data_IF_745274731459
#
_entry.id   IF_745274731459
#
_cell.length_a   1.000
_cell.length_b   1.000
_cell.length_c   1.000
_cell.angle_alpha   90.00
_cell.angle_beta   90.00
_cell.angle_gamma   90.00
#
_symmetry.space_group_name_H-M   'P 1'
#
loop_
_entity.id
_entity.type
_entity.pdbx_description
1 polymer ?
#
# COMPACT_ATOMS: atom_id res chain seq x y z
N UNK A 1 -34.94 49.57 -19.07
CA UNK A 1 -33.12 49.68 -19.28
C UNK A 1 -32.93 48.28 -18.40
N UNK A 2 -33.69 48.30 -16.86
CA UNK A 2 -33.32 47.25 -16.29
C UNK A 2 -33.28 45.73 -16.25
N UNK A 3 -33.91 45.34 -17.47
CA UNK A 3 -34.24 43.94 -17.68
C UNK A 3 -33.00 43.39 -18.85
N UNK A 4 -32.41 44.38 -19.15
CA UNK A 4 -30.72 43.96 -20.28
C UNK A 4 -30.00 43.55 -19.48
N UNK A 5 -29.38 44.47 -17.93
CA UNK A 5 -28.21 43.73 -17.38
C UNK A 5 -28.50 42.62 -16.33
N UNK A 6 -29.59 42.34 -16.40
CA UNK A 6 -30.12 40.85 -15.50
C UNK A 6 -29.96 40.09 -16.25
N UNK A 7 -30.32 39.83 -17.84
CA UNK A 7 -29.90 38.63 -18.75
C UNK A 7 -28.21 38.63 -19.40
N UNK A 8 -27.55 39.75 -18.92
CA UNK A 8 -26.46 39.85 -18.87
C UNK A 8 -25.51 38.80 -17.78
N UNK A 9 -25.86 39.35 -16.69
CA UNK A 9 -25.52 38.82 -15.50
C UNK A 9 -25.58 37.27 -15.22
N UNK A 10 -26.83 36.96 -15.61
CA UNK A 10 -27.46 35.32 -15.70
C UNK A 10 -26.28 34.77 -16.80
N UNK A 11 -25.66 34.90 -18.05
CA UNK A 11 -25.41 34.30 -18.88
C UNK A 11 -23.99 34.50 -18.50
N UNK A 12 -23.15 35.63 -17.91
CA UNK A 12 -21.93 34.79 -17.72
C UNK A 12 -21.60 34.17 -16.22
N UNK A 13 -23.04 34.18 -15.53
CA UNK A 13 -22.71 33.22 -14.12
C UNK A 13 -23.03 31.74 -14.65
N UNK A 14 -23.94 31.81 -15.36
CA UNK A 14 -23.91 30.72 -16.40
C UNK A 14 -22.88 29.57 -17.29
N UNK A 15 -22.19 30.57 -17.55
CA UNK A 15 -20.96 30.70 -18.92
C UNK A 15 -19.85 30.11 -17.82
N UNK A 16 -19.59 30.83 -16.06
CA UNK A 16 -19.03 30.61 -15.44
C UNK A 16 -18.46 28.90 -14.56
N UNK A 17 -20.08 28.72 -14.28
CA UNK A 17 -20.26 27.29 -14.02
C UNK A 17 -19.85 26.29 -14.31
N UNK A 18 -20.39 26.65 -15.76
CA UNK A 18 -20.09 25.31 -17.10
C UNK A 18 -18.60 24.79 -17.24
N UNK A 19 -17.88 26.20 -17.37
CA UNK A 19 -16.57 26.16 -17.63
C UNK A 19 -15.62 25.45 -16.31
N UNK A 20 -16.48 25.81 -14.85
CA UNK A 20 -15.42 25.46 -13.69
C UNK A 20 -15.61 23.73 -14.00
N UNK A 21 -17.09 23.16 -14.05
CA UNK A 21 -17.51 21.76 -14.10
C UNK A 21 -16.79 21.15 -15.20
N UNK A 22 -16.19 21.33 -16.35
CA UNK A 22 -15.31 20.98 -17.27
C UNK A 22 -13.75 21.17 -17.40
N UNK A 23 -13.68 21.68 -16.43
CA UNK A 23 -12.43 21.52 -15.74
C UNK A 23 -11.90 20.50 -14.67
N UNK A 24 -12.66 20.40 -13.40
CA UNK A 24 -12.84 19.51 -12.87
C UNK A 24 -12.94 18.04 -13.73
N UNK A 25 -13.76 17.74 -14.46
CA UNK A 25 -13.90 16.50 -15.30
C UNK A 25 -12.65 16.06 -15.79
N UNK A 26 -11.81 17.28 -16.61
CA UNK A 26 -10.92 17.11 -17.44
C UNK A 26 -9.27 16.41 -16.35
N UNK A 27 -9.36 17.11 -15.10
CA UNK A 27 -8.29 16.76 -14.29
C UNK A 27 -8.75 15.75 -13.69
N UNK A 28 -10.27 15.14 -13.61
CA UNK A 28 -10.49 14.01 -12.79
C UNK A 28 -9.98 12.75 -13.89
N UNK A 29 -10.19 13.05 -14.87
CA UNK A 29 -9.95 12.18 -16.12
C UNK A 29 -8.52 11.76 -16.37
N UNK A 30 -7.21 12.80 -16.21
CA UNK A 30 -6.17 12.91 -16.28
C UNK A 30 -5.35 12.31 -15.20
N UNK A 31 -5.67 12.20 -14.17
CA UNK A 31 -5.32 11.53 -12.90
C UNK A 31 -5.80 9.68 -13.37
N UNK A 32 -7.23 9.89 -13.42
CA UNK A 32 -7.80 8.01 -13.53
C UNK A 32 -6.65 7.37 -14.78
N UNK A 33 -6.06 8.46 -15.64
CA UNK A 33 -5.79 7.76 -16.88
C UNK A 33 -4.14 7.66 -16.38
N UNK A 34 -3.71 8.37 -15.66
CA UNK A 34 -2.08 8.51 -14.80
C UNK A 34 -2.67 7.56 -14.25
N UNK A 35 -3.09 6.91 -13.17
CA UNK A 35 -3.43 5.32 -12.12
C UNK A 35 -3.04 4.49 -13.13
N UNK A 36 -4.14 4.34 -14.08
CA UNK A 36 -4.07 3.33 -14.77
C UNK A 36 -2.71 2.70 -15.65
N UNK A 37 -1.71 4.18 -16.04
CA UNK A 37 -0.66 3.75 -16.68
C UNK A 37 0.00 3.64 -15.43
N UNK A 38 0.19 3.75 -14.65
CA UNK A 38 1.17 3.25 -13.40
C UNK A 38 0.62 1.72 -13.22
N UNK A 39 -0.15 1.70 -13.37
CA UNK A 39 -0.64 -0.33 -13.03
C UNK A 39 -0.39 -1.33 -14.35
N UNK A 40 -0.13 -0.75 -15.66
CA UNK A 40 0.45 -1.88 -16.76
C UNK A 40 1.49 -2.07 -16.78
N UNK A 41 2.98 -1.60 -15.97
CA UNK A 41 4.52 -1.63 -15.90
C UNK A 41 4.86 -2.96 -15.37
N UNK A 42 3.70 -3.74 -14.55
CA UNK A 42 3.76 -4.62 -13.40
C UNK A 42 3.99 -6.12 -14.08
N UNK A 43 3.98 -6.36 -15.02
CA UNK A 43 3.88 -7.96 -15.49
C UNK A 43 4.24 -7.78 -17.19
N UNK A 44 5.82 -7.61 -17.29
CA UNK A 44 6.08 -8.22 -18.29
C UNK A 44 7.55 -8.60 -17.93
N UNK A 45 7.54 -10.13 -17.23
CA UNK A 45 8.64 -10.79 -17.22
C UNK A 45 9.43 -10.50 -18.75
N UNK A 46 10.72 -10.40 -18.77
CA UNK A 46 11.45 -10.58 -19.87
C UNK A 46 11.40 -11.99 -20.10
N UNK A 47 10.72 -12.83 -21.34
CA UNK A 47 10.51 -13.86 -21.49
C UNK A 47 11.96 -14.27 -22.37
N UNK A 48 13.75 -14.47 -21.84
CA UNK A 48 14.08 -14.77 -22.33
C UNK A 48 14.36 -16.31 -22.74
N UNK A 49 14.58 -16.55 -23.61
CA UNK A 49 14.43 -17.37 -24.36
C UNK A 49 15.35 -18.07 -24.32
N UNK A 50 15.38 -19.01 -24.19
CA UNK A 50 16.50 -20.74 -24.47
C UNK A 50 17.99 -20.29 -23.12
N UNK A 51 17.52 -21.04 -21.78
CA UNK A 51 18.61 -22.43 -21.61
C UNK A 51 18.09 -23.24 -20.23
N UNK A 52 17.18 -23.83 -19.97
CA UNK A 52 17.04 -25.07 -19.14
C UNK A 52 17.24 -24.81 -17.80
N UNK A 53 16.47 -24.20 -16.85
CA UNK A 53 16.09 -24.85 -15.47
C UNK A 53 14.77 -24.40 -14.93
N UNK A 54 14.04 -25.86 -15.68
CA UNK A 54 12.42 -25.73 -15.14
C UNK A 54 12.02 -25.32 -13.80
N UNK A 55 11.57 -23.97 -13.58
CA UNK A 55 10.84 -23.85 -12.48
C UNK A 55 9.31 -24.30 -12.36
N UNK A 56 9.45 -25.34 -11.06
CA UNK A 56 8.81 -26.34 -10.50
C UNK A 56 7.23 -25.02 -10.54
N UNK A 57 6.14 -25.74 -11.51
CA UNK A 57 4.70 -25.15 -11.57
C UNK A 57 4.23 -24.68 -9.93
N UNK A 58 4.39 -23.52 -9.39
CA UNK A 58 3.42 -23.00 -8.02
C UNK A 58 2.25 -23.23 -8.83
N UNK A 59 1.57 -24.15 -8.10
CA UNK A 59 0.27 -24.70 -7.32
C UNK A 59 -0.20 -22.68 -7.51
N UNK A 60 -1.25 -22.44 -7.97
CA UNK A 60 -2.39 -21.53 -7.62
C UNK A 60 -3.35 -22.13 -6.91
N UNK A 61 -2.86 -21.35 -5.37
CA UNK A 61 -3.71 -21.26 -4.41
C UNK A 61 -4.82 -20.57 -4.58
N UNK A 62 -5.63 -19.98 -5.19
CA UNK A 62 -6.89 -19.08 -5.33
C UNK A 62 -7.02 -19.04 -3.64
N UNK A 63 -6.58 -17.55 -2.74
CA UNK A 63 -7.32 -17.37 -1.97
C UNK A 63 -9.17 -17.16 -1.77
N UNK A 64 -9.74 -17.88 -1.41
CA UNK A 64 -10.90 -17.86 -1.21
C UNK A 64 -11.09 -16.77 -0.04
N UNK A 65 -11.65 -15.66 -0.37
CA UNK A 65 -11.66 -14.44 0.82
C UNK A 65 -13.18 -14.24 0.54
N UNK A 66 -14.02 -14.85 1.45
CA UNK A 66 -14.94 -14.56 2.01
C UNK A 66 -14.81 -13.64 3.01
N UNK A 67 -15.66 -12.40 1.75
CA UNK A 67 -15.44 -10.81 2.96
C UNK A 67 -16.45 -11.20 3.98
N UNK A 68 -16.42 -10.73 5.35
CA UNK A 68 -17.23 -10.42 6.10
C UNK A 68 -16.61 -8.42 6.42
N UNK A 69 -18.04 -7.92 6.39
CA UNK A 69 -17.83 -6.06 6.52
C UNK A 69 -17.91 -6.44 7.69
N UNK A 70 -17.23 -6.44 8.84
CA UNK A 70 -17.21 -5.60 9.76
C UNK A 70 -16.05 -4.07 9.54
N UNK A 71 -16.97 -3.09 9.55
CA UNK A 71 -16.91 -2.00 10.02
C UNK A 71 -15.49 -1.48 9.81
N UNK A 72 -14.90 -0.31 8.71
CA UNK A 72 -13.85 -0.05 8.76
C UNK A 72 -13.74 1.25 9.37
N UNK A 73 -14.55 2.10 10.19
CA UNK A 73 -14.67 3.27 10.57
C UNK A 73 -14.28 3.38 12.31
N UNK A 74 -13.36 2.45 12.74
CA UNK A 74 -13.01 2.33 13.90
C UNK A 74 -11.64 1.96 14.62
N UNK A 75 -10.69 2.29 13.59
CA UNK A 75 -9.62 1.78 13.85
C UNK A 75 -8.29 2.47 13.78
N UNK A 76 -8.39 3.81 13.65
CA UNK A 76 -7.06 4.91 13.87
C UNK A 76 -6.67 5.98 14.42
N UNK A 77 -7.99 6.10 15.55
CA UNK A 77 -7.39 7.22 16.23
C UNK A 77 -6.62 6.95 17.67
N UNK A 78 -6.87 5.27 18.44
CA UNK A 78 -6.37 4.92 19.30
C UNK A 78 -5.30 3.81 19.62
N UNK A 79 -4.65 3.68 18.83
CA UNK A 79 -3.52 2.44 18.97
C UNK A 79 -3.07 2.46 20.42
N UNK A 80 -4.19 1.28 21.31
CA UNK A 80 -4.21 1.16 22.57
C UNK A 80 -2.63 1.35 23.62
N UNK A 81 -2.18 1.10 24.85
CA UNK A 81 -1.12 1.04 25.16
C UNK A 81 0.29 0.20 24.19
N UNK A 82 0.50 0.40 23.67
CA UNK A 82 1.58 -0.12 22.59
C UNK A 82 2.68 0.88 22.54
N UNK A 83 3.28 0.30 23.53
CA UNK A 83 4.97 0.33 23.88
C UNK A 83 6.06 -0.06 23.43
N UNK A 84 6.85 0.39 22.72
CA UNK A 84 8.28 -0.06 22.07
C UNK A 84 9.10 -0.28 23.46
N UNK A 85 9.62 -1.58 23.02
CA UNK A 85 10.34 -1.91 24.65
C UNK A 85 11.09 -2.70 24.34
N UNK A 86 12.38 -2.94 24.63
CA UNK A 86 13.78 -3.62 24.16
C UNK A 86 13.40 -5.34 24.94
N UNK A 87 13.36 -6.19 23.83
CA UNK A 87 12.88 -7.58 24.76
C UNK A 87 13.72 -8.23 25.62
N UNK A 88 13.29 -8.95 26.82
CA UNK A 88 14.82 -9.41 27.39
C UNK A 88 15.48 -10.89 27.29
N UNK A 89 14.34 -11.21 25.99
CA UNK A 89 14.70 -13.10 25.32
C UNK A 89 15.49 -12.25 23.78
N UNK A 90 15.22 -10.98 23.41
CA UNK A 90 15.95 -10.56 22.18
C UNK A 90 17.04 -10.84 22.01
N UNK A 91 16.84 -11.69 20.81
CA UNK A 91 18.61 -12.22 20.29
C UNK A 91 18.88 -11.86 19.19
N UNK A 92 20.02 -11.44 18.71
CA UNK A 92 21.07 -10.84 17.37
C UNK A 92 20.00 -11.61 15.98
N UNK A 93 19.40 -12.49 16.06
CA UNK A 93 18.13 -13.44 14.97
C UNK A 93 17.28 -12.81 14.88
N UNK A 94 16.38 -12.16 16.00
CA UNK A 94 15.01 -11.85 15.59
C UNK A 94 14.95 -10.47 14.43
N UNK A 95 13.85 -10.83 13.51
CA UNK A 95 14.12 -10.17 12.63
C UNK A 95 12.20 -9.46 12.42
N UNK A 96 12.24 -8.30 12.00
CA UNK A 96 11.01 -7.59 11.53
C UNK A 96 9.98 -8.37 10.87
N UNK A 97 8.46 -8.51 12.09
CA UNK A 97 7.57 -8.91 10.95
C UNK A 97 7.57 -8.67 10.23
N UNK A 98 7.03 -7.34 9.78
CA UNK A 98 6.41 -6.63 8.85
C UNK A 98 7.55 -6.33 7.46
N UNK A 99 9.04 -6.55 7.81
CA UNK A 99 10.00 -6.74 6.61
C UNK A 99 10.07 -7.73 6.05
N UNK A 100 9.86 -8.81 7.40
CA UNK A 100 9.89 -10.67 6.57
C UNK A 100 8.31 -11.00 5.97
N UNK A 101 7.32 -10.02 6.66
CA UNK A 101 6.12 -10.18 5.36
C UNK A 101 6.00 -9.17 4.49
N UNK A 102 6.62 -8.30 3.87
CA UNK A 102 6.92 -7.61 2.60
C UNK A 102 8.13 -8.18 1.42
N UNK A 103 9.08 -8.69 2.38
CA UNK A 103 9.90 -9.79 1.81
C UNK A 103 9.10 -11.00 0.83
N UNK A 104 8.17 -11.86 1.97
CA UNK A 104 7.56 -12.91 1.76
C UNK A 104 6.52 -12.44 0.28
N UNK A 105 6.06 -11.54 0.28
CA UNK A 105 4.88 -10.82 -0.83
C UNK A 105 5.71 -10.72 -2.24
N UNK A 106 6.91 -10.24 -2.27
CA UNK A 106 7.39 -9.95 -3.00
C UNK A 106 7.87 -11.54 -3.87
N UNK A 107 8.35 -12.03 -2.84
CA UNK A 107 8.98 -13.46 -3.67
C UNK A 107 7.84 -14.41 -3.99
N UNK A 108 6.85 -14.12 -3.12
CA UNK A 108 5.80 -14.91 -3.79
C UNK A 108 5.11 -14.20 -5.01
N UNK A 109 4.68 -13.45 -5.63
CA UNK A 109 4.38 -12.30 -6.20
C UNK A 109 5.53 -12.70 -7.53
N UNK A 110 6.51 -12.89 -7.15
CA UNK A 110 7.64 -12.90 -8.08
C UNK A 110 8.79 -13.96 -8.14
N UNK A 111 8.45 -15.10 -8.27
CA UNK A 111 9.41 -16.33 -8.04
C UNK A 111 10.68 -16.21 -8.54
N UNK A 112 10.84 -15.81 -9.41
CA UNK A 112 12.05 -15.71 -10.50
C UNK A 112 13.01 -14.68 -9.98
N UNK A 113 12.62 -14.00 -8.72
CA UNK A 113 13.64 -12.46 -8.49
C UNK A 113 14.51 -13.13 -7.30
N UNK A 114 15.89 -12.54 -7.76
CA UNK A 114 16.96 -13.19 -7.07
C UNK A 114 16.88 -11.97 -5.42
N UNK A 115 17.24 -12.80 -4.34
CA UNK A 115 17.18 -12.59 -3.39
C UNK A 115 17.83 -11.56 -2.55
N UNK A 116 18.75 -10.85 -3.96
CA UNK A 116 19.29 -10.06 -3.31
C UNK A 116 18.48 -8.47 -3.87
N UNK A 117 17.54 -8.67 -4.57
CA UNK A 117 16.27 -7.57 -5.58
C UNK A 117 14.98 -7.88 -4.60
N UNK A 118 14.99 -8.91 -3.50
CA UNK A 118 13.81 -8.50 -2.39
C UNK A 118 14.35 -7.68 -1.42
N UNK A 119 13.39 -7.02 -1.00
CA UNK A 119 13.36 -6.37 -0.02
C UNK A 119 14.16 -7.02 1.08
N UNK A 120 14.99 -6.07 2.01
CA UNK A 120 15.81 -6.28 2.99
C UNK A 120 15.20 -6.30 4.52
N UNK A 121 15.37 -8.02 5.07
CA UNK A 121 14.63 -8.36 6.27
C UNK A 121 15.62 -7.51 7.28
N UNK A 122 15.06 -6.72 7.79
CA UNK A 122 15.62 -5.87 9.13
C UNK A 122 16.10 -7.05 10.69
N UNK A 123 17.02 -7.10 11.04
CA UNK A 123 17.00 -7.93 12.56
C UNK A 123 16.86 -6.69 13.48
N UNK A 124 16.10 -6.97 14.82
CA UNK A 124 15.55 -6.04 15.57
C UNK A 124 15.77 -6.71 16.60
N UNK A 125 16.06 -5.56 17.85
CA UNK A 125 15.53 -6.13 19.39
C UNK A 125 14.60 -5.64 19.58
N UNK A 126 13.72 -4.67 19.44
CA UNK A 126 12.54 -4.00 19.79
C UNK A 126 11.57 -4.58 19.66
N UNK A 127 10.15 -4.74 20.44
CA UNK A 127 8.83 -5.32 20.09
C UNK A 127 7.87 -4.61 20.97
N UNK A 128 6.85 -5.12 20.33
CA UNK A 128 5.50 -4.55 21.07
C UNK A 128 5.22 -5.27 22.49
N UNK A 129 5.38 -4.82 23.28
CA UNK A 129 5.23 -5.27 24.18
C UNK A 129 3.62 -6.01 24.40
N UNK A 130 2.56 -5.12 24.26
CA UNK A 130 1.13 -5.48 23.58
C UNK A 130 1.16 -6.91 23.01
N UNK A 131 1.48 -6.44 20.90
CA UNK A 131 1.24 -7.43 20.74
C UNK A 131 2.33 -8.71 20.61
N UNK A 132 2.94 -8.46 21.17
CA UNK A 132 4.23 -9.63 21.65
C UNK A 132 5.12 -9.97 20.42
N UNK A 133 5.45 -9.17 19.22
CA UNK A 133 5.74 -8.99 18.00
C UNK A 133 7.33 -8.13 17.69
N UNK A 134 8.01 -8.81 17.13
CA UNK A 134 9.16 -8.15 16.63
C UNK A 134 9.04 -6.85 15.65
N UNK A 135 9.63 -5.58 15.91
CA UNK A 135 9.20 -4.18 15.13
C UNK A 135 10.65 -4.03 14.88
N UNK A 136 10.87 -3.57 13.53
CA UNK A 136 11.86 -2.55 13.23
C UNK A 136 11.70 -1.14 13.96
N UNK A 137 11.97 -0.01 14.10
CA UNK A 137 12.10 0.90 14.61
C UNK A 137 13.05 1.72 14.36
N UNK A 138 12.88 1.87 12.22
CA UNK A 138 14.17 1.89 11.54
C UNK A 138 13.80 3.93 11.89
N UNK A 139 15.40 3.78 10.80
CA UNK A 139 15.11 5.53 10.04
C UNK A 139 13.62 6.51 9.78
N UNK A 140 13.79 7.65 10.24
CA UNK A 140 12.71 8.29 9.82
C UNK A 140 12.64 8.14 8.74
N UNK A 141 11.16 7.71 8.20
CA UNK A 141 10.20 7.53 7.21
C UNK A 141 10.08 5.56 6.34
N UNK A 142 10.43 4.77 7.80
CA UNK A 142 10.33 3.36 7.46
C UNK A 142 9.94 2.83 9.06
N UNK A 143 8.65 3.59 9.40
CA UNK A 143 7.87 2.66 10.92
C UNK A 143 7.50 1.41 10.41
N UNK A 144 8.07 0.56 10.36
CA UNK A 144 7.35 -0.84 10.61
C UNK A 144 6.60 -1.23 12.03
N UNK A 145 6.57 -0.09 12.59
CA UNK A 145 5.57 -0.01 13.98
C UNK A 145 4.58 0.49 13.34
N UNK A 146 4.43 1.82 12.57
CA UNK A 146 2.95 2.12 12.03
C UNK A 146 2.78 1.79 11.22
N UNK A 147 3.30 0.71 10.07
CA UNK A 147 2.62 -0.01 9.68
C UNK A 147 1.65 -1.19 10.16
N UNK A 148 2.50 -1.85 11.07
CA UNK A 148 1.79 -2.79 11.70
C UNK A 148 0.58 -2.75 12.53
N UNK A 149 0.49 -1.31 13.07
CA UNK A 149 -0.70 -0.89 14.19
C UNK A 149 -1.51 -0.28 12.88
N UNK A 150 -1.57 0.17 11.91
CA UNK A 150 -2.19 0.79 11.21
C UNK A 150 -2.65 0.17 10.05
N UNK A 151 -2.38 -1.06 9.75
CA UNK A 151 -2.45 -1.59 8.53
C UNK A 151 -2.53 -3.03 8.71
N UNK A 152 -4.03 -4.11 9.06
CA UNK A 152 -4.69 -4.75 9.02
C UNK A 152 -4.03 -6.19 8.08
N UNK A 153 -3.49 -5.78 6.92
CA UNK A 153 -2.86 -7.03 6.06
C UNK A 153 -1.60 -7.49 6.82
N UNK A 154 -1.20 -6.89 7.93
CA UNK A 154 0.13 -7.67 8.83
C UNK A 154 -0.74 -8.13 10.04
N UNK A 155 -1.88 -8.15 10.31
CA UNK A 155 -2.62 -9.01 11.47
C UNK A 155 -3.21 -10.47 11.29
N UNK A 156 -2.51 -11.00 10.04
CA UNK A 156 -3.11 -12.44 9.37
C UNK A 156 -2.18 -13.35 9.59
#
# INVERSE_FOLDING_TARGET
>A
MFRSIRIEIAVKVRLVVFLSSTIIAIVQLSLYLFFLSLSEEVTQCPRTSNLFGSCPQSRQLSPTITGENTSEHGRLQDYGPHEVERAPHATSDNRCVVCLEKHNRVRQQNPCVTYKDLPKTSKTVYWCNYCKVFLCVGVPQQYCWQDWHAKVQFWR
#
